data_IF_971061756857
#
_entry.id   IF_971061756857
#
_cell.length_a   1.000
_cell.length_b   1.000
_cell.length_c   1.000
_cell.angle_alpha   90.00
_cell.angle_beta   90.00
_cell.angle_gamma   90.00
#
_symmetry.space_group_name_H-M   'P 1'
#
loop_
_entity.id
_entity.type
_entity.pdbx_description
1 polymer ?
#
# COMPACT_ATOMS: atom_id res chain seq x y z
N UNK A 1 -16.69 4.15 -16.52
CA UNK A 1 -16.74 4.16 -14.93
C UNK A 1 -15.98 5.65 -14.50
N UNK A 2 -16.43 6.50 -13.82
CA UNK A 2 -15.82 7.67 -12.92
C UNK A 2 -14.80 6.46 -12.15
N UNK A 3 -13.75 7.56 -12.32
CA UNK A 3 -12.61 7.26 -11.84
C UNK A 3 -11.99 8.16 -11.43
N UNK A 4 -11.72 8.15 -9.83
CA UNK A 4 -10.68 9.05 -9.18
C UNK A 4 -9.32 8.60 -8.97
N UNK A 5 -8.29 9.41 -9.09
CA UNK A 5 -6.98 8.83 -8.22
C UNK A 5 -7.09 8.82 -6.63
N UNK A 6 -6.44 7.99 -6.35
CA UNK A 6 -6.30 7.98 -5.35
C UNK A 6 -6.28 8.58 -3.92
N UNK A 7 -5.14 9.99 -4.41
CA UNK A 7 -5.45 11.17 -4.05
C UNK A 7 -6.15 12.63 -4.03
N UNK A 8 -6.77 11.86 -4.76
CA UNK A 8 -8.05 13.21 -5.20
C UNK A 8 -9.69 12.46 -4.38
N UNK A 9 -9.87 11.32 -4.14
CA UNK A 9 -10.36 10.53 -3.50
C UNK A 9 -10.16 10.82 -2.15
N UNK A 10 -8.93 10.79 -1.30
CA UNK A 10 -8.55 10.85 0.12
C UNK A 10 -8.70 12.35 0.39
N UNK A 11 -8.56 13.80 -0.36
CA UNK A 11 -8.68 14.74 -0.13
C UNK A 11 -10.22 14.93 0.29
N UNK A 12 -10.71 14.55 -1.01
CA UNK A 12 -12.56 14.43 -1.30
C UNK A 12 -13.36 14.08 0.38
N UNK A 13 -12.81 12.57 0.92
CA UNK A 13 -13.13 12.29 2.00
C UNK A 13 -13.12 13.34 3.20
N UNK A 14 -11.75 13.68 3.00
CA UNK A 14 -11.47 14.70 4.34
C UNK A 14 -12.04 15.33 4.52
N UNK A 15 -11.44 16.74 3.48
CA UNK A 15 -12.18 17.84 3.40
C UNK A 15 -13.76 17.75 3.42
N UNK A 16 -14.33 16.57 3.04
CA UNK A 16 -15.95 16.66 2.48
C UNK A 16 -16.20 17.54 1.41
N UNK A 17 -15.71 17.83 0.35
CA UNK A 17 -15.64 18.24 -1.21
C UNK A 17 -16.34 17.39 -1.78
N UNK A 18 -17.09 17.85 -2.69
CA UNK A 18 -17.54 17.20 -4.30
C UNK A 18 -16.24 17.11 -5.51
N UNK A 19 -15.41 16.11 -5.97
CA UNK A 19 -15.02 15.73 -6.84
C UNK A 19 -15.86 15.01 -7.95
N UNK A 20 -15.79 15.97 -9.38
CA UNK A 20 -15.71 15.11 -10.60
C UNK A 20 -15.13 14.16 -10.94
N UNK A 21 -15.20 13.33 -10.87
CA UNK A 21 -14.48 11.55 -11.27
C UNK A 21 -14.64 11.84 -12.75
N UNK A 22 -13.30 12.06 -13.72
CA UNK A 22 -13.69 11.38 -15.33
C UNK A 22 -14.30 10.14 -15.79
N UNK A 23 -14.92 10.14 -16.77
CA UNK A 23 -15.54 8.65 -17.36
C UNK A 23 -14.65 8.14 -17.87
N UNK A 24 -14.34 6.98 -17.83
CA UNK A 24 -12.93 5.83 -18.14
C UNK A 24 -13.47 4.80 -18.99
N UNK A 25 -14.08 4.03 -20.29
CA UNK A 25 -14.60 3.23 -20.62
C UNK A 25 -14.30 1.47 -19.25
N UNK A 26 -14.75 1.30 -19.56
CA UNK A 26 -15.31 0.01 -18.43
C UNK A 26 -13.94 -1.34 -19.14
N UNK A 27 -13.78 -1.55 -21.01
CA UNK A 27 -13.01 -2.28 -20.99
C UNK A 27 -11.39 -1.84 -20.81
N UNK A 28 -11.18 -0.39 -20.34
CA UNK A 28 -9.66 0.39 -19.76
C UNK A 28 -9.84 0.07 -18.23
N UNK A 29 -10.59 -0.93 -17.21
CA UNK A 29 -10.57 -0.55 -16.20
C UNK A 29 -10.32 -1.86 -15.50
N UNK A 30 -9.62 -2.08 -14.85
CA UNK A 30 -9.57 -3.26 -14.10
C UNK A 30 -9.58 -3.23 -12.69
N UNK A 31 -10.61 -4.16 -11.70
CA UNK A 31 -10.80 -3.59 -10.70
C UNK A 31 -10.10 -5.23 -9.53
N UNK A 32 -9.13 -4.60 -9.05
CA UNK A 32 -8.96 -5.89 -7.90
C UNK A 32 -9.83 -5.82 -7.03
N UNK A 33 -9.82 -7.40 -6.79
CA UNK A 33 -10.91 -8.17 -5.81
C UNK A 33 -9.97 -8.41 -4.46
N UNK A 34 -9.93 -8.12 -3.38
CA UNK A 34 -9.48 -8.79 -2.43
C UNK A 34 -9.66 -10.29 -2.25
N UNK A 35 -8.50 -11.19 -2.54
CA UNK A 35 -8.72 -12.67 -3.04
C UNK A 35 -8.83 -13.13 -1.66
N UNK A 36 -9.28 -14.46 -1.30
CA UNK A 36 -9.27 -15.32 -0.16
C UNK A 36 -8.22 -16.06 -0.01
N UNK A 37 -7.69 -16.35 0.99
CA UNK A 37 -6.34 -16.90 1.46
C UNK A 37 -5.72 -18.35 0.67
N UNK A 38 -7.22 -18.62 0.31
CA UNK A 38 -7.15 -19.70 -0.53
C UNK A 38 -7.13 -20.12 -2.01
N UNK A 39 -6.94 -19.00 -2.19
CA UNK A 39 -6.51 -18.60 -3.36
C UNK A 39 -4.91 -18.77 -4.16
N UNK A 40 -4.23 -18.83 -2.85
CA UNK A 40 -2.33 -18.68 -2.86
C UNK A 40 -1.93 -20.20 -3.26
N UNK A 41 -2.90 -21.17 -3.69
CA UNK A 41 -2.82 -22.39 -4.11
C UNK A 41 -1.75 -22.25 -5.51
N UNK A 42 -1.66 -21.43 -6.41
CA UNK A 42 -1.23 -21.66 -7.74
C UNK A 42 -0.02 -20.16 -8.36
N UNK A 43 0.34 -19.95 -7.00
CA UNK A 43 1.04 -18.31 -6.98
C UNK A 43 2.40 -18.43 -7.51
N UNK A 44 3.27 -19.68 -7.82
CA UNK A 44 4.52 -19.89 -7.90
C UNK A 44 4.71 -18.97 -9.61
N UNK A 45 4.73 -17.74 -10.20
CA UNK A 45 5.30 -17.38 -11.46
C UNK A 45 6.72 -18.12 -12.01
N UNK A 46 6.51 -18.27 -13.06
CA UNK A 46 7.33 -19.53 -13.59
C UNK A 46 9.10 -18.53 -13.57
N UNK A 47 9.49 -17.73 -12.70
CA UNK A 47 11.18 -17.10 -12.51
C UNK A 47 11.25 -16.61 -14.11
N UNK A 48 10.42 -16.17 -15.18
CA UNK A 48 10.56 -15.74 -16.52
C UNK A 48 10.37 -14.36 -16.84
N UNK A 49 9.67 -13.75 -16.01
CA UNK A 49 9.42 -12.53 -15.85
C UNK A 49 8.60 -11.92 -17.06
N UNK A 50 7.38 -12.84 -17.53
CA UNK A 50 6.79 -12.49 -18.53
C UNK A 50 5.29 -11.98 -18.08
N UNK A 51 4.60 -10.96 -18.59
CA UNK A 51 3.71 -10.37 -17.99
C UNK A 51 2.81 -10.68 -19.08
N UNK A 52 1.29 -11.10 -18.71
CA UNK A 52 -0.09 -10.82 -19.10
C UNK A 52 0.11 -9.29 -20.06
N UNK A 53 -0.46 -9.14 -21.45
CA UNK A 53 -0.59 -8.13 -21.91
C UNK A 53 -2.09 -7.41 -21.74
N UNK A 54 -3.18 -8.76 -21.39
CA UNK A 54 -4.61 -8.48 -20.96
C UNK A 54 -4.94 -8.59 -19.96
N UNK A 55 -4.77 -8.37 -18.76
CA UNK A 55 -4.59 -7.89 -17.99
C UNK A 55 -3.15 -6.99 -17.03
N UNK A 56 -3.60 -6.80 -15.80
CA UNK A 56 -2.33 -6.03 -14.50
C UNK A 56 -1.32 -6.97 -14.41
N UNK A 57 -0.42 -6.91 -13.74
CA UNK A 57 0.58 -7.96 -13.31
C UNK A 57 0.16 -8.05 -11.46
N UNK A 58 0.04 -9.27 -11.08
CA UNK A 58 -0.32 -9.63 -10.08
C UNK A 58 1.19 -9.17 -9.28
N UNK A 59 0.71 -8.68 -7.96
CA UNK A 59 1.89 -8.34 -6.86
C UNK A 59 1.58 -9.12 -5.91
N UNK A 60 2.71 -9.43 -5.45
CA UNK A 60 2.52 -10.45 -4.16
C UNK A 60 3.54 -9.55 -2.71
N UNK A 61 2.80 -10.05 -1.62
CA UNK A 61 3.45 -9.88 -0.66
C UNK A 61 4.97 -9.43 -0.67
N UNK A 62 5.71 -8.75 -0.30
CA UNK A 62 7.41 -8.64 0.09
C UNK A 62 7.84 -8.36 1.59
N UNK A 63 8.25 -9.16 2.16
CA UNK A 63 8.31 -8.85 3.58
C UNK A 63 9.19 -7.51 3.57
N UNK A 64 9.42 -6.27 4.45
CA UNK A 64 10.06 -5.25 4.47
C UNK A 64 11.28 -5.99 4.46
N UNK A 65 11.94 -6.62 5.19
CA UNK A 65 13.30 -6.91 5.22
C UNK A 65 14.17 -7.47 4.15
N UNK A 66 13.28 -7.60 2.90
CA UNK A 66 13.77 -7.80 1.44
C UNK A 66 13.19 -6.71 0.60
N UNK A 67 12.86 -5.36 1.23
CA UNK A 67 12.32 -4.79 0.35
C UNK A 67 13.67 -3.45 -0.21
N UNK A 68 14.05 -3.06 -1.28
CA UNK A 68 14.53 -2.13 -1.76
C UNK A 68 14.36 -0.84 -1.51
N UNK A 69 13.47 -0.22 -1.29
CA UNK A 69 12.57 0.80 -0.82
C UNK A 69 11.51 0.43 -0.60
N UNK A 70 10.95 1.20 1.05
CA UNK A 70 10.04 1.46 1.83
C UNK A 70 9.10 3.09 1.89
N UNK A 71 9.49 3.78 1.42
CA UNK A 71 9.09 5.15 1.96
C UNK A 71 7.91 5.27 0.39
N UNK A 72 6.54 5.35 1.38
CA UNK A 72 5.10 6.05 0.43
C UNK A 72 4.83 4.13 -0.49
N UNK A 73 5.60 3.30 -0.22
CA UNK A 73 4.51 1.98 -0.34
C UNK A 73 3.54 1.65 0.70
N UNK A 74 3.00 0.92 -0.09
CA UNK A 74 1.33 0.60 0.64
C UNK A 74 1.88 -0.20 1.75
N UNK A 75 1.82 -0.74 3.10
CA UNK A 75 2.16 -1.70 4.35
C UNK A 75 0.85 -2.12 4.85
N UNK A 76 1.66 -3.79 4.70
CA UNK A 76 0.04 -4.36 5.66
C UNK A 76 1.31 -4.80 6.77
N UNK A 77 0.65 -4.59 8.10
CA UNK A 77 0.93 -5.11 9.68
C UNK A 77 0.49 -5.92 9.65
N UNK A 78 1.28 -7.29 9.70
CA UNK A 78 0.45 -8.18 10.91
C UNK A 78 0.64 -8.42 12.23
N UNK A 79 -0.57 -8.27 12.89
CA UNK A 79 -0.57 -8.30 14.50
C UNK A 79 -1.80 -9.22 14.73
N UNK A 80 -0.57 -10.70 15.74
CA UNK A 80 -1.75 -11.71 16.11
C UNK A 80 -2.66 -12.66 14.79
N UNK A 81 -2.05 -12.59 13.74
CA UNK A 81 -2.55 -13.10 12.65
C UNK A 81 -4.05 -12.52 12.18
N UNK A 82 -4.13 -11.23 12.49
CA UNK A 82 -4.65 -10.15 12.19
C UNK A 82 -3.92 -9.16 11.32
N UNK A 83 -4.83 -9.32 9.47
CA UNK A 83 -3.99 -8.03 8.88
C UNK A 83 -4.44 -6.60 8.99
N UNK A 84 -3.59 -5.67 9.76
CA UNK A 84 -3.92 -4.15 9.34
C UNK A 84 -2.79 -3.62 8.30
N UNK A 85 -4.02 -2.91 7.41
CA UNK A 85 -3.66 -2.33 6.46
C UNK A 85 -3.87 -0.99 6.02
N UNK A 86 -4.10 -0.10 5.06
CA UNK A 86 -3.99 1.72 4.71
C UNK A 86 -3.25 2.17 5.53
N UNK A 87 -1.78 1.52 5.82
CA UNK A 87 -0.42 2.62 6.12
C UNK A 87 0.55 2.69 5.11
N UNK A 88 1.62 3.37 5.26
CA UNK A 88 2.31 3.89 4.14
C UNK A 88 3.72 3.90 4.75
N UNK A 89 4.60 3.41 4.54
CA UNK A 89 5.83 3.97 5.12
C UNK A 89 6.68 5.26 5.02
N UNK A 90 6.90 5.90 5.94
CA UNK A 90 7.59 7.04 6.04
C UNK A 90 8.93 7.13 5.74
N UNK A 91 9.73 5.91 6.30
CA UNK A 91 10.84 5.96 6.55
C UNK A 91 11.95 4.59 5.74
N UNK A 92 13.03 4.85 5.49
CA UNK A 92 13.55 3.68 5.38
C UNK A 92 13.99 2.64 6.54
N UNK A 93 14.83 1.25 6.70
CA UNK A 93 14.80 0.56 7.27
C UNK A 93 16.12 1.59 8.28
N UNK A 94 15.49 1.60 9.69
CA UNK A 94 16.61 1.95 10.46
C UNK A 94 17.02 0.69 11.83
N UNK A 95 17.74 0.95 12.89
CA UNK A 95 17.87 0.33 14.12
C UNK A 95 17.42 1.44 15.15
N UNK A 96 16.48 0.69 15.59
CA UNK A 96 16.19 1.63 16.71
C UNK A 96 16.89 1.66 18.36
N UNK A 97 17.33 2.53 19.10
CA UNK A 97 17.94 2.62 20.36
C UNK A 97 18.11 0.98 21.11
N UNK A 98 16.66 0.25 20.72
CA UNK A 98 17.05 -1.14 21.69
C UNK A 98 17.58 -2.39 20.54
N UNK A 99 17.86 -1.94 19.32
CA UNK A 99 18.68 -2.78 18.20
C UNK A 99 17.89 -3.26 17.53
N UNK A 100 16.72 -3.46 17.64
CA UNK A 100 15.45 -3.88 16.20
C UNK A 100 15.70 -2.98 15.43
N UNK A 101 15.54 -3.76 14.50
CA UNK A 101 15.39 -3.08 12.56
C UNK A 101 13.90 -2.75 12.45
N UNK A 102 14.08 -1.38 12.45
CA UNK A 102 12.50 -0.40 12.44
C UNK A 102 12.20 0.15 11.54
N UNK A 103 10.75 0.28 10.85
CA UNK A 103 10.47 1.69 10.03
C UNK A 103 9.48 2.32 10.95
N UNK A 104 9.60 4.02 10.66
CA UNK A 104 8.08 4.48 10.68
C UNK A 104 7.27 4.60 9.54
N UNK A 105 5.91 4.39 10.38
CA UNK A 105 4.56 4.28 9.40
C UNK A 105 3.90 5.15 9.38
N UNK A 106 2.80 5.46 8.78
CA UNK A 106 1.33 6.65 8.93
C UNK A 106 0.49 5.92 8.82
N UNK A 107 -1.05 6.45 8.44
CA UNK A 107 -1.94 5.91 8.21
C UNK A 107 -2.58 6.45 6.74
N UNK A 108 -2.97 5.62 5.76
CA UNK A 108 -2.98 6.36 4.69
C UNK A 108 -3.76 7.81 3.92
N UNK A 109 -4.71 7.93 5.19
CA UNK A 109 -5.26 9.10 5.68
C UNK A 109 -4.12 10.24 5.73
N UNK A 110 -3.09 9.87 6.99
CA UNK A 110 -2.38 11.00 7.16
C UNK A 110 -1.25 11.36 6.33
N UNK A 111 -0.93 10.24 5.87
CA UNK A 111 0.02 10.05 4.63
C UNK A 111 -0.31 11.11 3.48
N UNK A 112 -1.54 10.62 2.85
CA UNK A 112 -1.63 11.53 1.93
C UNK A 112 -2.66 13.57 2.83
N UNK A 113 -2.97 13.51 3.65
CA UNK A 113 -2.84 14.83 4.16
C UNK A 113 -1.91 15.66 4.35
N UNK A 114 -0.82 15.10 4.74
CA UNK A 114 0.84 15.66 4.44
C UNK A 114 1.05 16.23 3.51
N UNK A 115 0.67 15.29 1.99
CA UNK A 115 0.98 15.96 0.27
C UNK A 115 0.53 17.27 0.41
N UNK A 116 -0.58 17.85 0.84
CA UNK A 116 -1.67 18.82 0.40
C UNK A 116 -1.67 20.11 1.75
N UNK A 117 -1.09 19.78 2.82
CA UNK A 117 -1.29 20.21 4.12
C UNK A 117 0.29 20.89 4.59
N UNK A 118 0.97 20.43 3.71
CA UNK A 118 2.68 20.16 4.25
C UNK A 118 2.90 19.93 5.77
N UNK A 119 2.20 19.57 6.82
CA UNK A 119 1.49 18.93 8.27
C UNK A 119 2.59 17.70 7.78
N UNK A 120 3.53 17.08 8.58
CA UNK A 120 4.00 16.09 8.68
C UNK A 120 2.65 14.35 9.42
N UNK A 121 2.81 13.32 8.97
CA UNK A 121 2.02 12.97 9.85
C UNK A 121 2.40 12.25 11.07
N UNK A 122 1.21 11.83 11.80
CA UNK A 122 1.47 10.95 12.90
C UNK A 122 2.21 9.82 12.56
N UNK A 123 3.19 9.56 12.75
CA UNK A 123 3.73 7.76 12.87
C UNK A 123 3.98 7.13 13.94
N UNK A 124 3.82 5.66 13.60
CA UNK A 124 3.93 4.67 14.84
C UNK A 124 5.61 3.65 13.96
N UNK A 125 5.92 3.57 14.98
CA UNK A 125 7.39 2.76 15.05
C UNK A 125 7.18 1.25 14.88
N UNK A 126 7.36 0.23 13.64
CA UNK A 126 6.88 -0.83 13.23
C UNK A 126 8.16 -1.92 13.38
N UNK A 127 8.43 -3.16 14.13
CA UNK A 127 10.04 -4.00 13.77
C UNK A 127 9.21 -4.37 11.83
N UNK A 128 10.57 -4.91 11.39
CA UNK A 128 10.44 -5.01 9.77
C UNK A 128 10.07 -6.85 9.55
N UNK A 129 10.05 -7.40 11.01
CA UNK A 129 9.87 -8.77 10.83
C UNK A 129 8.10 -8.92 10.98
N UNK A 130 7.31 -7.95 10.98
CA UNK A 130 5.80 -8.19 11.51
C UNK A 130 5.42 -7.21 10.61
N UNK A 131 5.66 -6.97 9.03
CA UNK A 131 5.13 -5.79 8.26
C UNK A 131 5.92 -6.47 6.38
N UNK A 132 4.88 -6.05 5.50
CA UNK A 132 5.10 -6.62 4.29
C UNK A 132 4.82 -5.28 3.38
N UNK A 133 5.19 -5.32 2.59
CA UNK A 133 4.47 -4.35 1.03
C UNK A 133 3.75 -5.24 0.75
N UNK A 134 2.24 -4.50 0.42
CA UNK A 134 1.18 -4.55 -1.02
C UNK A 134 1.43 -4.92 -1.90
#
# INVERSE_FOLDING_TARGET
MPVLSEHEWYKAELEQIEVFAPLVPADRVWVETLGRHEDLGNLHGDGSGLVSLDGPPTRYPIAVGLAVRITGQRLVHLIDGVERRDMRGVTERYISDAGAACVHVATEVEWYRWTWTGKPPKTLELQVDAIWLE
#
